data_IF_577467937609
#
_entry.id   IF_577467937609
#
_cell.length_a   1.000
_cell.length_b   1.000
_cell.length_c   1.000
_cell.angle_alpha   90.00
_cell.angle_beta   90.00
_cell.angle_gamma   90.00
#
_symmetry.space_group_name_H-M   'P 1'
#
loop_
_entity.id
_entity.type
_entity.pdbx_description
1 polymer ?
#
# COMPACT_ATOMS: atom_id res chain seq x y z
N UNK A 1 6.71 4.85 -19.14
CA UNK A 1 5.77 5.36 -18.84
C UNK A 1 6.48 4.57 -17.54
N UNK A 2 6.28 5.46 -16.67
CA UNK A 2 6.94 5.26 -14.98
C UNK A 2 6.05 3.82 -14.73
N UNK A 3 6.58 2.72 -14.62
CA UNK A 3 6.39 1.71 -13.96
C UNK A 3 6.81 1.39 -12.17
N UNK A 4 7.58 2.18 -11.78
CA UNK A 4 8.44 2.36 -10.51
C UNK A 4 6.62 3.05 -9.49
N UNK A 5 6.76 2.73 -8.48
CA UNK A 5 5.55 3.31 -7.42
C UNK A 5 6.45 3.81 -5.92
N UNK A 6 6.24 5.20 -5.52
CA UNK A 6 6.52 5.66 -4.61
C UNK A 6 5.48 5.83 -3.44
N UNK A 7 6.04 5.79 -2.24
CA UNK A 7 4.94 6.12 -1.22
C UNK A 7 5.41 7.41 -0.67
N UNK A 8 4.83 7.78 0.00
CA UNK A 8 4.84 8.90 0.98
C UNK A 8 6.08 8.59 2.11
N UNK A 9 5.69 7.54 2.88
CA UNK A 9 6.39 6.44 3.81
C UNK A 9 7.77 6.32 2.89
N UNK A 10 8.27 6.09 2.01
CA UNK A 10 9.38 5.91 1.41
C UNK A 10 9.93 7.16 2.22
N UNK A 11 10.01 8.37 2.25
CA UNK A 11 10.80 9.66 1.92
C UNK A 11 12.05 9.28 3.15
N UNK A 12 10.77 8.83 4.44
CA UNK A 12 11.30 8.66 5.78
C UNK A 12 12.64 7.61 5.85
N UNK A 13 12.48 6.26 5.15
CA UNK A 13 13.33 5.53 5.24
C UNK A 13 14.69 5.99 3.91
N UNK A 14 14.00 6.30 2.94
CA UNK A 14 15.29 7.01 1.61
C UNK A 14 16.02 8.12 2.57
N UNK A 15 15.10 9.27 3.68
CA UNK A 15 16.09 10.12 4.37
C UNK A 15 16.98 9.26 5.15
N UNK A 16 16.68 8.74 6.00
CA UNK A 16 17.74 7.83 7.28
C UNK A 16 18.96 7.64 6.35
N UNK A 17 18.75 6.54 5.31
CA UNK A 17 19.89 6.24 4.67
C UNK A 17 20.88 6.94 3.94
N UNK A 18 20.12 8.13 3.62
CA UNK A 18 21.22 9.44 2.90
C UNK A 18 22.18 10.15 3.78
N UNK A 19 20.90 10.72 5.30
CA UNK A 19 21.63 11.17 6.23
C UNK A 19 22.59 10.17 7.31
N UNK A 20 22.90 8.86 6.77
CA UNK A 20 23.78 8.09 7.39
C UNK A 20 23.10 7.81 8.68
N UNK A 21 21.44 7.59 8.88
CA UNK A 21 21.01 7.76 10.08
C UNK A 21 20.05 6.26 10.00
N UNK A 22 20.21 5.46 9.34
CA UNK A 22 19.74 4.14 9.29
C UNK A 22 20.01 3.06 10.81
N UNK A 23 20.70 3.12 11.33
CA UNK A 23 20.95 2.41 12.92
C UNK A 23 20.13 3.39 13.79
N UNK A 24 19.25 4.39 13.43
CA UNK A 24 18.81 5.34 14.13
C UNK A 24 16.74 4.78 14.09
N UNK A 25 16.52 4.53 12.67
CA UNK A 25 15.16 4.30 12.18
C UNK A 25 14.87 3.23 13.74
N UNK A 26 13.43 3.31 14.33
CA UNK A 26 13.21 2.32 15.45
C UNK A 26 12.46 1.08 14.92
N UNK A 27 13.43 0.22 15.85
CA UNK A 27 13.29 -1.55 15.41
C UNK A 27 12.50 -2.29 16.41
N UNK A 28 11.86 -0.85 17.40
CA UNK A 28 10.53 -1.54 18.35
C UNK A 28 8.86 -1.76 17.56
N UNK A 29 9.05 -1.72 16.37
CA UNK A 29 8.01 -1.27 15.70
C UNK A 29 7.70 -1.60 14.13
N UNK A 30 6.86 -1.65 13.36
CA UNK A 30 6.96 -1.50 12.31
C UNK A 30 7.07 -0.25 11.54
N UNK A 31 7.66 -0.08 10.26
CA UNK A 31 7.98 1.17 9.39
C UNK A 31 7.59 0.76 8.21
N UNK A 32 6.55 1.17 7.63
CA UNK A 32 6.25 0.95 6.08
C UNK A 32 7.16 1.45 4.90
N UNK A 33 7.82 2.42 4.93
CA UNK A 33 9.01 2.96 4.04
C UNK A 33 9.92 2.32 3.67
N UNK A 34 10.12 2.38 2.32
CA UNK A 34 11.30 1.70 1.88
C UNK A 34 12.34 2.79 1.35
N UNK A 35 13.13 2.31 1.15
CA UNK A 35 14.42 3.03 0.46
C UNK A 35 14.64 3.06 -0.38
N UNK A 36 13.74 4.24 -1.85
CA UNK A 36 13.75 4.59 -2.37
C UNK A 36 15.47 5.51 -3.32
N UNK A 37 16.58 5.23 -2.97
CA UNK A 37 17.60 5.57 -3.41
C UNK A 37 18.22 5.18 -4.49
N UNK A 38 17.99 4.11 -4.97
CA UNK A 38 18.30 3.29 -6.25
C UNK A 38 17.60 4.14 -7.38
N UNK A 39 15.86 4.24 -7.15
CA UNK A 39 14.89 4.90 -8.02
C UNK A 39 15.32 6.52 -7.89
N UNK A 40 15.83 6.79 -7.14
CA UNK A 40 16.22 8.47 -7.60
C UNK A 40 17.13 8.62 -7.89
N UNK A 41 18.38 7.49 -8.19
CA UNK A 41 19.30 7.86 -8.45
C UNK A 41 19.88 7.73 -9.70
N UNK A 42 19.08 5.89 -10.17
CA UNK A 42 19.44 5.54 -11.25
C UNK A 42 18.25 5.53 -12.08
N UNK A 43 17.34 6.11 -11.79
CA UNK A 43 15.74 6.05 -12.62
C UNK A 43 15.28 5.08 -12.79
N UNK A 44 13.86 4.96 -13.89
CA UNK A 44 13.34 3.94 -14.12
C UNK A 44 13.64 2.45 -13.70
N UNK A 45 12.12 1.71 -13.52
CA UNK A 45 12.66 -0.02 -13.09
C UNK A 45 14.21 -0.26 -12.20
N UNK A 46 14.24 1.13 -11.29
CA UNK A 46 15.08 0.89 -9.99
C UNK A 46 14.05 0.90 -8.45
N UNK A 47 13.09 1.30 -8.87
CA UNK A 47 11.96 1.03 -7.21
C UNK A 47 11.85 -0.20 -7.05
N UNK A 48 11.89 -0.07 -5.30
CA UNK A 48 12.02 -1.13 -4.99
C UNK A 48 10.33 -1.73 -4.43
N UNK A 49 9.46 -0.89 -4.49
CA UNK A 49 7.65 -1.02 -4.10
C UNK A 49 6.95 -1.58 -5.49
N UNK A 50 6.59 -2.73 -4.87
CA UNK A 50 5.34 -3.14 -5.78
C UNK A 50 4.32 -3.12 -5.33
N UNK A 51 3.93 -2.73 -4.08
CA UNK A 51 2.40 -2.95 -3.28
C UNK A 51 2.58 -1.73 -2.42
N UNK A 52 0.83 -0.79 -1.98
CA UNK A 52 0.93 -0.21 -1.44
C UNK A 52 -0.63 -0.03 -0.74
N UNK A 53 -0.82 -0.35 0.57
CA UNK A 53 -2.15 -0.59 0.72
C UNK A 53 -2.72 1.15 1.26
N UNK A 54 -4.29 0.91 1.03
CA UNK A 54 -5.04 2.50 0.49
C UNK A 54 -5.63 2.27 1.34
N UNK A 55 -5.87 2.92 2.73
CA UNK A 55 -6.45 3.11 3.95
C UNK A 55 -7.93 3.98 3.75
N UNK A 56 -8.97 4.24 3.91
CA UNK A 56 -9.60 5.76 4.54
C UNK A 56 -10.27 5.06 5.94
N UNK A 57 -10.02 6.11 7.02
CA UNK A 57 -10.19 6.02 8.78
C UNK A 57 -9.40 4.69 8.67
N UNK A 58 -10.02 3.63 8.98
CA UNK A 58 -9.64 2.01 9.69
C UNK A 58 -9.54 1.05 8.76
N UNK A 59 -10.49 1.62 7.65
CA UNK A 59 -10.90 0.44 6.63
C UNK A 59 -9.84 0.38 5.59
N UNK A 60 -9.41 -0.93 4.93
CA UNK A 60 -8.48 -1.20 3.78
C UNK A 60 -9.75 -0.99 3.03
N UNK A 61 -9.50 0.09 1.62
CA UNK A 61 -10.41 0.03 0.75
C UNK A 61 -9.52 -0.34 -0.94
N UNK A 62 -8.54 -0.08 -0.87
CA UNK A 62 -7.61 -0.71 -2.31
C UNK A 62 -6.17 -0.95 -1.81
N UNK A 63 -5.56 -1.92 -2.89
CA UNK A 63 -4.20 -2.05 -2.78
C UNK A 63 -3.78 -1.69 -4.04
N UNK A 64 -2.74 -0.56 -4.34
CA UNK A 64 -1.88 -0.96 -5.43
C UNK A 64 -0.92 -1.77 -5.53
N UNK A 65 -1.21 -2.20 -7.04
CA UNK A 65 -0.23 -3.81 -6.91
C UNK A 65 -0.03 -4.10 -8.48
N UNK A 66 1.77 -3.43 -8.90
CA UNK A 66 1.95 -3.17 -10.49
C UNK A 66 0.95 -2.18 -10.88
N UNK A 67 0.89 -2.54 -11.96
CA UNK A 67 0.00 -1.76 -12.80
C UNK A 67 -1.43 -1.69 -12.66
N UNK A 68 -1.95 -2.80 -11.53
CA UNK A 68 -3.17 -2.28 -10.98
C UNK A 68 -3.51 -1.61 -9.86
N UNK A 69 -4.61 -1.07 -9.75
CA UNK A 69 -5.31 -0.48 -8.00
C UNK A 69 -6.56 -1.42 -8.44
N UNK A 70 -6.51 -2.54 -6.95
CA UNK A 70 -7.73 -3.33 -6.61
C UNK A 70 -8.56 -2.54 -5.84
N UNK A 71 -9.63 -2.39 -6.12
CA UNK A 71 -10.79 -2.16 -5.12
C UNK A 71 -11.13 -3.35 -4.69
N UNK A 72 -10.84 -3.66 -3.08
CA UNK A 72 -11.74 -4.52 -2.16
C UNK A 72 -12.70 -4.35 -1.58
N UNK A 73 -13.75 -5.17 -2.11
CA UNK A 73 -15.27 -5.80 -2.38
C UNK A 73 -15.63 -6.57 -1.27
N UNK A 74 -16.77 -6.62 -1.09
CA UNK A 74 -17.82 -7.92 -0.68
C UNK A 74 -17.79 -8.76 -1.56
N UNK A 75 -17.32 -10.30 -1.17
CA UNK A 75 -16.90 -10.88 -2.36
C UNK A 75 -18.46 -11.40 -2.86
N UNK A 76 -19.03 -11.90 -3.88
CA UNK A 76 -20.18 -13.05 -4.13
C UNK A 76 -20.08 -14.23 -5.17
N UNK A 77 -20.47 -15.00 -4.75
CA UNK A 77 -20.61 -16.58 -5.52
C UNK A 77 -19.08 -17.28 -5.71
N UNK A 78 -18.42 -16.89 -4.36
CA UNK A 78 -17.27 -17.74 -4.46
C UNK A 78 -16.52 -17.36 -5.18
N UNK A 79 -16.21 -16.00 -5.92
CA UNK A 79 -15.36 -15.26 -5.94
C UNK A 79 -14.66 -14.26 -5.25
N UNK A 80 -13.55 -13.96 -5.17
CA UNK A 80 -12.82 -12.93 -4.32
C UNK A 80 -13.27 -11.48 -4.88
N UNK A 81 -13.91 -10.60 -3.76
CA UNK A 81 -14.81 -9.06 -3.48
C UNK A 81 -13.51 -8.32 -4.20
N UNK A 82 -12.81 -8.13 -5.72
CA UNK A 82 -11.54 -7.73 -6.22
C UNK A 82 -11.78 -7.25 -7.49
N UNK A 83 -11.91 -5.62 -7.51
CA UNK A 83 -12.07 -4.94 -8.78
C UNK A 83 -10.66 -4.61 -8.98
N UNK A 84 -9.95 -5.19 -10.36
CA UNK A 84 -8.68 -4.79 -11.21
C UNK A 84 -9.02 -3.76 -11.90
N UNK A 85 -8.64 -2.04 -11.84
CA UNK A 85 -8.45 -1.35 -12.65
C UNK A 85 -6.74 -1.11 -13.04
N UNK A 86 -6.53 -1.01 -14.58
CA UNK A 86 -5.59 -0.95 -14.45
C UNK A 86 -4.77 0.45 -14.94
N UNK A 87 -4.37 0.82 -13.84
CA UNK A 87 -4.38 2.75 -13.79
C UNK A 87 -3.44 3.22 -14.52
N UNK A 88 -2.76 2.30 -15.35
CA UNK A 88 -2.23 3.10 -16.84
C UNK A 88 -2.84 2.77 -17.90
N UNK A 89 -3.94 1.95 -18.07
CA UNK A 89 -4.73 2.05 -19.81
C UNK A 89 -5.52 2.77 -19.47
N UNK A 90 -6.14 2.58 -17.58
CA UNK A 90 -7.53 3.91 -17.43
C UNK A 90 -7.39 4.29 -15.94
N UNK A 91 -6.76 5.03 -16.36
CA UNK A 91 -6.39 5.97 -14.89
C UNK A 91 -8.02 6.75 -14.21
N UNK A 92 -8.40 6.48 -14.93
CA UNK A 92 -9.76 7.23 -14.64
C UNK A 92 -10.89 6.46 -13.59
N UNK A 93 -9.96 4.87 -13.20
CA UNK A 93 -10.50 4.09 -12.23
C UNK A 93 -12.16 3.54 -13.10
N UNK A 94 -12.49 3.79 -14.42
CA UNK A 94 -13.72 3.50 -15.11
C UNK A 94 -14.24 1.98 -15.38
N UNK A 95 -13.32 1.24 -15.33
CA UNK A 95 -13.24 -0.26 -15.91
C UNK A 95 -12.63 -1.40 -15.14
N UNK A 96 -13.02 -1.61 -13.86
CA UNK A 96 -12.51 -2.65 -13.44
C UNK A 96 -13.16 -4.00 -13.46
N UNK A 97 -12.36 -4.77 -13.70
CA UNK A 97 -12.88 -6.51 -14.17
C UNK A 97 -11.88 -7.19 -13.32
N UNK A 98 -12.45 -8.45 -12.37
CA UNK A 98 -11.59 -9.32 -11.65
C UNK A 98 -10.89 -10.25 -13.09
N UNK A 99 -10.82 -10.83 -13.86
CA UNK A 99 -10.35 -11.51 -14.50
C UNK A 99 -9.12 -11.47 -15.25
N UNK A 100 -8.62 -10.28 -15.61
CA UNK A 100 -7.76 -9.83 -15.97
C UNK A 100 -6.04 -9.76 -14.79
N UNK A 101 -6.96 -9.35 -13.75
CA UNK A 101 -6.02 -9.32 -12.97
C UNK A 101 -6.33 -10.97 -11.18
N UNK A 102 -6.75 -11.93 -12.11
CA UNK A 102 -6.77 -13.40 -11.01
C UNK A 102 -5.35 -13.85 -11.21
N UNK A 103 -4.16 -13.25 -11.84
CA UNK A 103 -3.29 -13.67 -11.33
C UNK A 103 -2.37 -12.85 -10.03
N UNK A 104 -3.04 -11.48 -9.87
CA UNK A 104 -2.53 -11.16 -8.63
C UNK A 104 -3.20 -11.54 -7.24
N UNK A 105 -4.28 -12.05 -7.63
CA UNK A 105 -5.15 -12.44 -6.40
C UNK A 105 -4.33 -13.60 -5.46
N UNK A 106 -3.71 -14.48 -5.67
CA UNK A 106 -3.61 -14.68 -4.59
C UNK A 106 -1.82 -14.15 -3.69
N UNK A 107 -1.15 -13.63 -5.05
CA UNK A 107 -0.37 -12.67 -4.43
C UNK A 107 -0.78 -11.59 -3.20
N UNK A 108 -1.67 -11.01 -3.68
CA UNK A 108 -2.66 -9.66 -2.81
C UNK A 108 -2.89 -10.42 -1.47
N UNK A 109 -4.04 -11.70 -1.34
CA UNK A 109 -3.83 -12.30 -0.29
C UNK A 109 -3.47 -12.66 0.79
N UNK A 110 -2.11 -13.11 0.16
CA UNK A 110 -0.91 -13.60 0.51
C UNK A 110 -0.36 -12.18 1.64
N UNK A 111 -0.18 -10.91 0.61
CA UNK A 111 0.74 -10.34 1.22
C UNK A 111 -0.04 -9.38 2.56
N UNK A 112 -1.72 -9.33 1.91
CA UNK A 112 -2.52 -8.58 3.23
C UNK A 112 -2.89 -9.59 4.40
N UNK A 113 -2.55 -10.98 4.36
CA UNK A 113 -2.41 -11.72 5.36
C UNK A 113 -1.91 -11.51 6.46
N UNK A 114 -0.43 -11.28 5.89
CA UNK A 114 0.83 -10.79 6.45
C UNK A 114 0.83 -9.69 6.64
N UNK A 115 0.55 -8.74 6.11
CA UNK A 115 0.21 -7.32 6.96
C UNK A 115 -0.61 -6.92 7.83
N UNK A 116 -1.88 -8.00 7.80
CA UNK A 116 -2.63 -7.97 8.70
C UNK A 116 -2.10 -8.97 10.23
N UNK A 117 -1.55 -9.96 9.67
CA UNK A 117 -0.89 -10.42 11.33
C UNK A 117 0.62 -9.57 11.57
N UNK A 118 1.18 -8.57 11.21
CA UNK A 118 2.02 -7.47 11.58
C UNK A 118 0.60 -6.32 12.45
N UNK A 119 0.13 -6.03 11.54
CA UNK A 119 -0.84 -5.47 12.62
C UNK A 119 -1.18 -5.85 13.95
N UNK A 120 -1.50 -7.23 14.21
CA UNK A 120 -1.76 -8.00 15.20
C UNK A 120 -0.86 -7.98 16.47
N UNK A 121 0.44 -8.40 15.48
CA UNK A 121 1.48 -7.83 16.42
C UNK A 121 2.17 -7.24 16.95
N UNK A 122 1.96 -5.71 16.35
CA UNK A 122 1.92 -4.59 16.11
C UNK A 122 0.71 -3.29 16.18
N UNK A 123 0.24 -3.66 17.04
CA UNK A 123 -1.29 -2.97 16.54
C UNK A 123 -1.13 -1.67 16.51
N UNK A 124 -1.85 -0.78 15.88
CA UNK A 124 -1.94 0.76 15.68
C UNK A 124 -1.93 1.25 16.73
N UNK A 125 -1.60 2.77 16.71
CA UNK A 125 -0.86 3.72 17.97
C UNK A 125 -2.79 4.19 18.22
N UNK A 126 -3.25 4.48 19.05
CA UNK A 126 -4.32 5.51 19.44
C UNK A 126 -3.92 6.89 19.56
N UNK A 127 -4.12 8.13 18.67
CA UNK A 127 -4.11 9.25 18.53
C UNK A 127 -4.59 9.85 20.32
N UNK A 128 -3.73 10.55 20.35
CA UNK A 128 -3.91 11.03 22.23
C UNK A 128 -4.90 12.37 21.73
N UNK A 129 -4.78 13.08 21.07
CA UNK A 129 -5.42 14.28 20.27
C UNK A 129 -6.53 14.42 19.31
N UNK A 130 -6.73 12.97 18.66
CA UNK A 130 -7.82 13.08 18.17
C UNK A 130 -9.36 11.77 19.19
N UNK A 131 -9.93 13.07 19.22
CA UNK A 131 -11.01 12.35 19.73
C UNK A 131 -11.25 11.22 18.88
N UNK A 132 -11.82 9.83 20.29
CA UNK A 132 -12.37 8.67 19.34
C UNK A 132 -13.85 9.15 18.73
N UNK A 133 -13.97 8.63 17.43
CA UNK A 133 -15.24 8.86 16.33
C UNK A 133 -14.92 10.36 15.85
N UNK A 134 -13.79 11.13 15.98
CA UNK A 134 -13.27 12.18 15.20
C UNK A 134 -12.29 11.87 13.42
N UNK A 135 -12.29 10.33 13.58
CA UNK A 135 -11.62 10.15 12.49
C UNK A 135 -11.83 10.29 10.91
N UNK A 136 -11.50 10.87 10.36
CA UNK A 136 -11.91 11.03 8.68
C UNK A 136 -12.72 9.82 8.09
N UNK A 137 -13.83 10.05 7.86
CA UNK A 137 -15.01 8.84 7.35
C UNK A 137 -14.26 8.76 5.85
N UNK A 138 -14.45 7.51 4.97
CA UNK A 138 -14.15 7.91 3.73
C UNK A 138 -14.91 8.72 3.11
N UNK A 139 -16.18 9.46 3.43
CA UNK A 139 -17.20 10.24 3.00
C UNK A 139 -16.79 11.82 3.48
N UNK A 140 -15.82 11.79 4.42
CA UNK A 140 -15.45 13.40 5.22
C UNK A 140 -14.32 14.23 4.23
#
# INVERSE_FOLDING_TARGET
>A
DPEDNLHLTDLFTTAARLGRAHDKVPSDRITDGIDQTALLLLGEDHGRRHMMFHYSGGVLGAIRYEDFKVHIKEGHGGLPGMDFYNVMRDPGEKYGQLYPGLFAVTPIQITLREHMKMIQKFPHRVSEVTPKGAELTPHD
#
